data_IF_228880218308
#
_entry.id   IF_228880218308
#
_cell.length_a   1.000
_cell.length_b   1.000
_cell.length_c   1.000
_cell.angle_alpha   90.00
_cell.angle_beta   90.00
_cell.angle_gamma   90.00
#
_symmetry.space_group_name_H-M   'P 1'
#
loop_
_entity.id
_entity.type
_entity.pdbx_description
1 polymer ?
#
# COMPACT_ATOMS: atom_id res chain seq x y z
N UNK A 1 -5.19 28.93 29.88
CA UNK A 1 -4.52 27.67 29.14
C UNK A 1 -5.23 26.80 28.13
N UNK A 2 -6.39 27.16 27.55
CA UNK A 2 -6.84 26.67 26.66
C UNK A 2 -6.39 26.96 25.04
N UNK A 3 -5.51 28.06 25.20
CA UNK A 3 -5.39 29.10 23.62
C UNK A 3 -4.16 28.29 22.79
N UNK A 4 -3.62 27.98 24.06
CA UNK A 4 -1.84 27.48 23.92
C UNK A 4 -2.08 25.83 22.62
N UNK A 5 -2.72 25.28 24.03
CA UNK A 5 -3.18 24.08 23.08
C UNK A 5 -4.08 23.67 22.23
N UNK A 6 -4.55 24.84 22.01
CA UNK A 6 -5.76 24.61 20.46
C UNK A 6 -4.95 25.67 19.18
N UNK A 7 -3.35 26.25 19.39
CA UNK A 7 -2.55 26.43 18.20
C UNK A 7 -2.38 25.27 18.10
N UNK A 8 -1.22 24.48 19.25
CA UNK A 8 -0.69 23.72 18.89
C UNK A 8 -1.39 22.36 18.11
N UNK A 9 -2.58 22.24 18.14
CA UNK A 9 -3.64 21.02 17.68
C UNK A 9 -3.62 21.75 15.92
N UNK A 10 -3.68 23.02 15.65
CA UNK A 10 -4.23 23.68 14.46
C UNK A 10 -3.12 23.57 13.66
N UNK A 11 -1.37 24.03 13.99
CA UNK A 11 -0.17 23.52 13.66
C UNK A 11 -0.11 22.42 13.39
N UNK A 12 -0.11 21.47 14.52
CA UNK A 12 -0.20 19.92 13.59
C UNK A 12 -1.04 19.58 12.81
N UNK A 13 -2.29 19.92 12.73
CA UNK A 13 -3.09 19.49 11.56
C UNK A 13 -2.33 20.05 10.14
N UNK A 14 -2.22 21.09 9.84
CA UNK A 14 -1.27 22.03 9.37
C UNK A 14 0.50 21.17 9.15
N UNK A 15 0.74 20.75 9.67
CA UNK A 15 1.95 20.45 9.74
C UNK A 15 1.60 18.90 8.51
N UNK A 16 0.83 17.81 8.71
CA UNK A 16 0.04 17.00 8.34
C UNK A 16 -0.46 16.81 7.36
N UNK A 17 -1.34 18.25 6.52
CA UNK A 17 -2.00 17.96 5.30
C UNK A 17 -0.53 18.67 4.43
N UNK A 18 0.23 19.53 4.67
CA UNK A 18 1.13 19.90 3.87
C UNK A 18 2.14 18.55 3.70
N UNK A 19 2.35 17.39 4.97
CA UNK A 19 2.88 16.10 4.65
C UNK A 19 1.94 15.35 3.46
N UNK A 20 0.62 15.32 3.94
CA UNK A 20 0.42 14.23 2.58
C UNK A 20 0.11 15.09 1.22
N UNK A 21 0.32 16.30 1.17
CA UNK A 21 0.53 17.35 0.10
C UNK A 21 1.88 16.96 -0.44
N UNK A 22 2.97 16.85 0.31
CA UNK A 22 4.60 16.74 -0.20
C UNK A 22 4.44 14.76 -0.30
N UNK A 23 3.71 13.89 0.34
CA UNK A 23 3.55 12.75 -0.63
C UNK A 23 3.06 12.55 -1.67
N UNK A 24 1.62 13.21 -2.36
CA UNK A 24 0.90 13.68 -3.59
C UNK A 24 1.82 13.94 -4.39
N UNK A 25 2.24 14.46 -4.23
CA UNK A 25 3.69 15.20 -5.24
C UNK A 25 4.88 14.66 -5.54
N UNK A 26 5.52 13.58 -4.20
CA UNK A 26 6.41 12.65 -4.90
C UNK A 26 5.74 11.45 -5.79
N UNK A 27 4.25 10.92 -4.81
CA UNK A 27 3.86 9.71 -6.24
C UNK A 27 4.29 10.35 -7.94
N UNK A 28 3.91 11.59 -7.98
CA UNK A 28 4.37 12.20 -9.27
C UNK A 28 5.28 12.51 -10.35
N UNK A 29 6.20 13.00 -8.92
CA UNK A 29 7.45 13.53 -9.22
C UNK A 29 8.32 12.17 -9.68
N UNK A 30 8.28 11.01 -8.91
CA UNK A 30 8.95 9.55 -9.01
C UNK A 30 8.55 8.82 -10.56
N UNK A 31 7.38 9.25 -10.74
CA UNK A 31 6.87 8.63 -12.40
C UNK A 31 8.35 9.10 -13.44
N UNK A 32 8.84 10.79 -13.21
CA UNK A 32 9.62 10.16 -13.66
C UNK A 32 11.01 9.66 -14.11
N UNK A 33 11.41 9.55 -12.94
CA UNK A 33 12.70 8.25 -12.35
C UNK A 33 12.25 6.88 -13.29
N UNK A 34 11.14 6.74 -13.60
CA UNK A 34 10.53 4.94 -13.96
C UNK A 34 10.40 5.05 -15.75
N UNK A 35 10.30 6.85 -16.35
CA UNK A 35 10.18 7.11 -17.73
C UNK A 35 10.90 6.28 -18.56
N UNK A 36 10.36 5.37 -19.45
CA UNK A 36 11.10 3.99 -20.18
C UNK A 36 12.48 4.88 -21.74
N UNK A 37 11.73 5.86 -21.89
CA UNK A 37 12.53 6.95 -22.75
C UNK A 37 12.24 8.51 -21.90
N UNK A 38 13.17 8.88 -21.34
CA UNK A 38 13.35 10.45 -20.06
C UNK A 38 13.88 11.08 -21.46
N UNK A 39 13.03 12.56 -21.38
CA UNK A 39 13.22 13.68 -22.63
C UNK A 39 14.56 14.16 -22.19
N UNK A 40 15.50 14.55 -23.43
CA UNK A 40 16.96 14.92 -22.91
C UNK A 40 17.33 16.05 -22.10
N UNK A 41 15.95 16.50 -22.14
CA UNK A 41 16.02 18.02 -21.02
C UNK A 41 14.99 17.47 -19.74
N UNK A 42 14.60 18.23 -18.72
CA UNK A 42 13.90 18.52 -18.00
C UNK A 42 12.56 19.03 -18.71
N UNK A 43 11.79 18.40 -18.38
CA UNK A 43 10.19 19.29 -18.37
C UNK A 43 10.11 20.43 -17.53
N UNK A 44 8.90 21.29 -18.21
CA UNK A 44 8.64 22.89 -17.63
C UNK A 44 7.57 21.85 -16.21
N UNK A 45 6.96 20.58 -16.25
CA UNK A 45 6.05 20.07 -15.49
C UNK A 45 7.34 19.56 -14.38
N UNK A 46 8.15 19.32 -15.00
CA UNK A 46 9.25 18.29 -13.93
C UNK A 46 9.97 19.26 -12.89
N UNK A 47 10.71 20.64 -13.37
CA UNK A 47 11.03 21.69 -12.67
C UNK A 47 9.94 22.30 -11.62
N UNK A 48 8.74 22.63 -12.38
CA UNK A 48 7.60 22.78 -11.41
C UNK A 48 7.53 22.19 -10.56
N UNK A 49 7.68 20.75 -10.12
CA UNK A 49 6.74 20.24 -9.30
C UNK A 49 8.35 19.95 -8.11
N UNK A 50 9.67 19.80 -8.81
CA UNK A 50 10.78 19.54 -7.69
C UNK A 50 10.70 21.15 -7.53
N UNK A 51 10.71 21.91 -7.70
CA UNK A 51 10.40 23.54 -7.11
C UNK A 51 9.41 23.80 -5.96
N UNK A 52 7.87 23.22 -6.36
CA UNK A 52 6.79 22.87 -5.51
C UNK A 52 7.55 21.78 -4.45
N UNK A 53 7.99 20.86 -4.50
CA UNK A 53 8.53 19.99 -3.16
C UNK A 53 9.59 20.64 -2.52
N UNK A 54 10.44 21.53 -2.67
CA UNK A 54 11.68 22.36 -2.34
C UNK A 54 10.70 23.26 -1.56
N UNK A 55 9.92 23.86 -2.17
CA UNK A 55 9.36 25.17 -1.34
C UNK A 55 8.74 24.55 0.24
N UNK A 56 7.57 23.48 0.01
CA UNK A 56 6.78 22.67 0.61
C UNK A 56 7.87 21.88 1.55
N UNK A 57 8.88 21.37 1.45
CA UNK A 57 9.64 20.96 2.89
C UNK A 57 10.20 22.38 3.29
N UNK A 58 10.36 23.39 2.87
CA UNK A 58 10.85 24.20 3.70
C UNK A 58 9.62 25.31 4.43
N UNK A 59 8.07 25.10 4.15
CA UNK A 59 7.12 25.72 4.66
C UNK A 59 7.01 24.56 6.06
N UNK A 60 7.38 23.29 5.76
CA UNK A 60 6.91 22.36 6.70
C UNK A 60 8.14 22.44 7.79
N UNK A 61 9.38 22.84 7.16
CA UNK A 61 10.58 22.94 8.73
C UNK A 61 9.73 24.45 9.32
N UNK A 62 9.55 25.30 8.70
CA UNK A 62 9.15 26.42 9.04
C UNK A 62 8.47 26.41 10.50
N UNK A 63 7.28 25.59 9.99
CA UNK A 63 6.11 25.23 10.80
C UNK A 63 6.59 24.18 12.13
N UNK A 64 7.17 23.07 11.44
CA UNK A 64 8.20 22.17 12.59
C UNK A 64 8.60 23.28 13.70
N UNK A 65 9.36 24.39 12.99
CA UNK A 65 10.05 25.12 13.80
C UNK A 65 8.94 25.92 14.82
N UNK A 66 8.03 26.44 14.44
CA UNK A 66 6.73 27.03 15.52
C UNK A 66 6.63 26.30 16.33
N UNK A 67 6.77 24.34 15.91
CA UNK A 67 5.87 23.90 16.75
C UNK A 67 6.87 23.83 18.26
N UNK A 68 8.17 23.18 17.32
CA UNK A 68 9.31 23.42 18.57
C UNK A 68 9.35 24.48 19.92
N UNK A 69 8.93 25.95 18.87
CA UNK A 69 8.95 27.05 20.47
C UNK A 69 7.65 27.19 20.82
N UNK A 70 6.25 26.49 20.63
CA UNK A 70 5.19 26.55 21.08
C UNK A 70 5.46 25.87 22.32
N UNK A 71 6.04 24.25 22.23
CA UNK A 71 6.61 23.40 23.40
C UNK A 71 7.23 23.81 23.99
N UNK A 72 8.55 24.94 23.69
CA UNK A 72 9.58 25.41 24.77
C UNK A 72 9.23 26.27 25.43
N UNK A 73 7.58 26.81 25.31
CA UNK A 73 6.87 27.78 25.78
C UNK A 73 6.14 27.54 26.90
N UNK A 74 5.55 26.35 26.31
CA UNK A 74 4.70 25.70 27.08
C UNK A 74 5.62 25.36 29.27
N UNK A 75 5.22 25.67 30.01
CA UNK A 75 6.47 26.11 31.24
C UNK A 75 5.96 24.31 31.81
N UNK A 76 7.27 23.69 31.62
CA UNK A 76 8.02 23.09 32.61
C UNK A 76 7.63 21.75 33.22
N UNK A 77 6.12 21.60 33.84
CA UNK A 77 5.04 20.63 34.22
C UNK A 77 4.61 20.00 33.05
N UNK A 78 3.89 19.98 31.97
CA UNK A 78 2.87 19.53 30.67
C UNK A 78 3.87 19.22 29.59
N UNK A 79 4.76 19.35 29.50
CA UNK A 79 5.33 18.92 27.77
C UNK A 79 4.71 17.08 27.89
N UNK A 80 3.90 17.42 27.41
CA UNK A 80 2.98 16.24 27.12
C UNK A 80 4.65 15.19 26.49
N UNK A 81 4.79 13.75 26.66
CA UNK A 81 5.48 13.43 26.17
C UNK A 81 4.77 12.86 24.36
N UNK A 82 3.48 12.89 24.35
CA UNK A 82 2.73 12.60 23.28
C UNK A 82 3.27 13.64 21.82
N UNK A 83 3.36 15.11 22.50
CA UNK A 83 3.50 16.19 21.90
C UNK A 83 5.21 16.30 21.26
N UNK A 84 6.00 15.84 22.53
CA UNK A 84 7.95 15.38 21.68
C UNK A 84 7.70 14.42 20.86
N UNK A 85 7.02 13.61 20.97
CA UNK A 85 7.14 12.79 20.19
C UNK A 85 6.81 12.06 18.74
N UNK A 86 5.07 13.74 18.93
CA UNK A 86 4.98 13.87 17.22
C UNK A 86 5.87 15.05 16.71
N UNK A 87 6.25 16.06 17.46
CA UNK A 87 7.76 16.63 16.84
C UNK A 87 8.58 16.04 16.79
N UNK A 88 9.05 14.79 16.99
CA UNK A 88 10.71 14.28 16.31
C UNK A 88 9.77 13.22 15.19
N UNK A 89 8.49 12.72 15.26
CA UNK A 89 8.28 12.16 13.89
C UNK A 89 8.01 13.35 12.81
N UNK A 90 7.69 14.53 12.81
CA UNK A 90 7.59 15.14 12.46
C UNK A 90 8.75 16.09 10.92
N UNK A 91 9.62 15.64 12.40
CA UNK A 91 11.46 16.04 12.49
C UNK A 91 12.06 15.26 10.99
N UNK A 92 11.55 13.62 11.62
CA UNK A 92 12.00 12.61 10.81
C UNK A 92 11.42 12.20 9.56
N UNK A 93 10.17 12.49 9.57
CA UNK A 93 9.42 12.28 8.22
C UNK A 93 10.03 13.68 7.20
N UNK A 94 10.30 14.78 7.77
CA UNK A 94 10.27 15.74 6.96
C UNK A 94 12.48 15.45 6.07
N UNK A 95 13.02 14.95 7.47
CA UNK A 95 14.44 14.74 6.57
C UNK A 95 14.57 13.57 6.11
N UNK A 96 13.64 12.29 6.03
CA UNK A 96 13.23 11.09 4.89
C UNK A 96 13.25 11.70 3.46
N UNK A 97 11.96 13.02 3.69
CA UNK A 97 11.61 13.54 2.27
C UNK A 97 12.64 14.14 1.69
N UNK A 98 13.31 14.84 2.34
CA UNK A 98 14.33 15.35 1.83
C UNK A 98 15.78 14.39 1.36
N UNK A 99 15.65 13.38 1.97
CA UNK A 99 16.67 12.39 1.57
C UNK A 99 15.39 11.84 0.14
N UNK A 100 14.55 11.31 -0.23
CA UNK A 100 14.07 11.38 -1.42
C UNK A 100 14.08 12.13 -2.64
N UNK A 101 13.94 13.36 -1.74
CA UNK A 101 13.75 14.12 -3.44
C UNK A 101 15.03 14.28 -3.92
N UNK A 102 16.28 14.51 -3.16
CA UNK A 102 17.26 13.91 -3.25
C UNK A 102 18.25 12.78 -4.61
N UNK A 103 17.48 11.38 -3.50
CA UNK A 103 17.41 10.16 -4.22
C UNK A 103 16.25 10.29 -5.60
N UNK A 104 15.70 10.66 -5.89
CA UNK A 104 14.79 10.78 -6.74
C UNK A 104 15.08 11.60 -8.23
N UNK A 105 16.11 12.62 -7.43
CA UNK A 105 16.48 14.00 -8.94
C UNK A 105 17.96 13.61 -9.26
N UNK A 106 18.55 12.56 -8.70
CA UNK A 106 19.65 11.74 -8.96
C UNK A 106 19.00 10.44 -9.61
N UNK A 107 17.82 10.02 -9.35
CA UNK A 107 17.95 8.80 -10.33
C UNK A 107 17.69 9.00 -11.68
N UNK A 108 16.46 10.37 -11.92
CA UNK A 108 16.12 11.18 -12.87
C UNK A 108 17.47 11.45 -13.68
N UNK A 109 18.50 11.88 -13.26
CA UNK A 109 19.11 12.55 -13.93
C UNK A 109 20.52 11.13 -14.51
N UNK A 110 20.17 10.20 -13.89
CA UNK A 110 21.47 9.11 -14.38
C UNK A 110 20.12 8.33 -15.53
N UNK A 111 18.92 8.20 -15.37
CA UNK A 111 18.41 7.65 -16.21
C UNK A 111 18.48 8.73 -17.98
N UNK A 112 18.23 9.94 -17.82
CA UNK A 112 18.86 10.54 -19.17
C UNK A 112 19.76 10.50 -19.36
N UNK A 113 21.12 10.58 -18.38
CA UNK A 113 22.18 10.52 -18.79
C UNK A 113 22.54 9.19 -19.57
N UNK A 114 21.96 7.80 -18.77
CA UNK A 114 21.87 6.48 -19.74
C UNK A 114 21.44 6.46 -21.05
N UNK A 115 19.95 7.39 -20.99
CA UNK A 115 19.40 7.22 -22.50
C UNK A 115 20.02 8.25 -23.41
N UNK A 116 20.55 9.19 -22.87
CA UNK A 116 21.31 9.87 -23.83
C UNK A 116 22.78 9.40 -24.61
N UNK A 117 23.47 8.87 -23.52
CA UNK A 117 24.76 7.49 -24.43
C UNK A 117 23.95 6.54 -25.14
N UNK A 118 22.87 5.81 -24.56
CA UNK A 118 22.38 4.64 -25.58
C UNK A 118 22.01 5.14 -26.86
N UNK A 119 21.71 7.24 -26.91
CA UNK A 119 21.32 7.28 -27.93
C UNK A 119 22.66 7.36 -29.36
N UNK A 120 23.36 8.01 -28.68
CA UNK A 120 24.94 8.15 -29.32
C UNK A 120 25.32 6.95 -30.03
N UNK A 121 25.28 5.56 -28.67
CA UNK A 121 25.62 4.67 -28.98
C UNK A 121 25.34 3.59 -30.15
N UNK A 122 23.71 3.98 -30.23
CA UNK A 122 22.83 2.96 -31.61
C UNK A 122 23.08 3.97 -32.04
N UNK A 123 23.49 5.44 -32.59
CA UNK A 123 23.33 6.15 -34.24
C UNK A 123 25.10 5.46 -34.30
N UNK A 124 25.71 5.12 -33.72
CA UNK A 124 26.84 4.96 -34.47
C UNK A 124 27.19 3.33 -34.55
N UNK A 125 26.61 2.23 -33.73
CA UNK A 125 26.12 0.90 -34.21
C UNK A 125 25.64 1.38 -35.24
N UNK A 126 24.15 1.92 -35.70
CA UNK A 126 23.85 1.95 -37.10
C UNK A 126 24.67 2.34 -38.15
N UNK A 127 25.21 3.06 -38.18
CA UNK A 127 26.38 3.64 -39.01
C UNK A 127 26.90 2.53 -39.03
N UNK A 128 27.55 1.87 -38.70
CA UNK A 128 28.48 0.77 -38.69
C UNK A 128 28.38 -0.22 -38.81
N UNK A 129 26.92 -0.56 -38.88
CA UNK A 129 26.23 -1.87 -39.51
C UNK A 129 26.05 -1.14 -41.12
N UNK A 130 25.64 0.07 -41.01
CA UNK A 130 25.28 0.37 -42.65
C UNK A 130 26.48 0.55 -43.41
N UNK A 131 27.30 0.85 -43.15
CA UNK A 131 28.59 0.59 -43.38
C UNK A 131 29.36 -0.76 -43.75
N UNK A 132 28.64 -1.92 -42.97
CA UNK A 132 29.14 -3.27 -43.18
C UNK A 132 28.07 -4.73 -43.48
N UNK A 133 27.55 -4.23 -44.16
CA UNK A 133 25.93 -5.03 -44.35
C UNK A 133 26.42 -6.49 -44.04
N UNK A 134 27.06 -6.80 -44.81
CA UNK A 134 27.76 -8.18 -44.11
C UNK A 134 27.81 -8.74 -43.35
N UNK A 135 28.73 -8.12 -42.33
CA UNK A 135 28.72 -8.01 -40.94
C UNK A 135 27.74 -8.26 -39.84
N UNK A 136 26.53 -7.04 -40.12
CA UNK A 136 25.04 -7.16 -39.75
C UNK A 136 24.58 -8.60 -39.75
N UNK A 137 24.50 -9.16 -40.88
CA UNK A 137 23.81 -10.33 -41.22
C UNK A 137 24.11 -11.51 -40.45
N UNK A 138 25.28 -11.68 -40.01
CA UNK A 138 26.28 -12.50 -39.34
C UNK A 138 25.82 -12.00 -37.92
N UNK A 139 25.74 -10.75 -37.40
CA UNK A 139 25.40 -10.65 -35.99
C UNK A 139 24.07 -10.53 -35.60
N UNK A 140 22.87 -10.42 -36.95
CA UNK A 140 21.44 -10.77 -36.78
C UNK A 140 21.25 -12.33 -36.02
N UNK A 141 21.91 -13.34 -37.55
CA UNK A 141 22.13 -14.46 -36.73
C UNK A 141 22.90 -15.13 -35.23
N UNK A 142 23.34 -14.37 -35.01
CA UNK A 142 23.84 -14.47 -33.82
C UNK A 142 23.05 -14.09 -32.73
N UNK A 143 22.24 -13.15 -32.82
CA UNK A 143 21.53 -12.35 -31.51
C UNK A 143 19.77 -13.14 -31.74
N UNK A 144 19.43 -13.72 -33.19
CA UNK A 144 18.46 -14.52 -33.26
C UNK A 144 18.72 -15.85 -32.47
N UNK A 145 19.93 -16.55 -32.69
CA UNK A 145 20.39 -18.00 -31.77
C UNK A 145 20.11 -17.50 -30.17
N UNK A 146 20.60 -16.49 -29.92
CA UNK A 146 20.34 -15.89 -28.34
C UNK A 146 19.17 -15.80 -27.99
N UNK A 147 18.11 -14.97 -29.18
CA UNK A 147 16.77 -15.29 -28.40
C UNK A 147 16.38 -16.29 -28.68
N UNK A 148 15.97 -17.29 -29.56
CA UNK A 148 15.84 -18.70 -29.40
C UNK A 148 16.56 -19.48 -27.97
N UNK A 149 17.52 -19.65 -28.02
CA UNK A 149 18.29 -20.03 -26.33
C UNK A 149 17.62 -19.24 -25.62
N UNK A 150 16.95 -18.03 -24.83
CA UNK A 150 16.93 -17.77 -24.39
C UNK A 150 15.33 -18.22 -23.40
N UNK A 151 14.65 -18.35 -25.06
CA UNK A 151 13.17 -18.32 -25.21
C UNK A 151 12.71 -19.73 -24.47
N UNK A 152 13.67 -20.86 -25.51
CA UNK A 152 13.84 -22.15 -24.64
C UNK A 152 13.94 -21.80 -23.39
N UNK A 153 14.96 -21.35 -22.68
CA UNK A 153 15.24 -21.80 -21.19
C UNK A 153 13.87 -20.87 -20.69
N UNK A 154 13.31 -20.15 -20.80
CA UNK A 154 11.84 -19.43 -20.14
C UNK A 154 11.07 -20.21 -20.47
N UNK A 155 10.63 -21.08 -21.75
CA UNK A 155 9.90 -22.42 -21.84
C UNK A 155 10.22 -23.63 -21.10
N UNK A 156 11.09 -24.24 -20.51
CA UNK A 156 11.68 -24.86 -19.79
C UNK A 156 10.87 -24.49 -18.27
N UNK A 157 11.45 -23.04 -17.38
CA UNK A 157 11.00 -22.52 -16.56
C UNK A 157 9.58 -22.74 -16.00
N UNK A 158 8.77 -22.27 -17.09
CA UNK A 158 7.25 -22.60 -17.44
C UNK A 158 6.79 -23.87 -17.32
N UNK A 159 7.33 -24.79 -18.04
CA UNK A 159 7.33 -26.35 -17.78
C UNK A 159 7.99 -26.78 -16.71
N UNK A 160 8.28 -26.26 -15.59
CA UNK A 160 8.91 -26.87 -14.46
C UNK A 160 8.03 -26.63 -13.41
N UNK A 161 7.51 -25.01 -13.83
CA UNK A 161 6.70 -24.40 -12.86
C UNK A 161 5.13 -25.46 -12.52
N UNK A 162 4.64 -25.29 -14.23
CA UNK A 162 3.69 -26.43 -14.60
C UNK A 162 3.41 -27.62 -13.73
N UNK A 163 4.88 -28.53 -13.95
CA UNK A 163 4.91 -29.76 -13.12
C UNK A 163 4.71 -29.18 -11.41
N UNK A 164 5.72 -28.37 -10.84
CA UNK A 164 4.89 -28.15 -9.43
C UNK A 164 3.90 -27.67 -9.50
N UNK A 165 3.15 -27.04 -10.32
CA UNK A 165 1.58 -26.73 -9.74
C UNK A 165 0.88 -28.23 -9.66
N UNK A 166 0.95 -29.06 -10.69
CA UNK A 166 0.37 -30.21 -10.94
C UNK A 166 0.33 -31.23 -9.80
N UNK A 167 1.51 -31.29 -9.12
CA UNK A 167 2.07 -31.87 -8.20
C UNK A 167 1.51 -31.25 -6.73
N UNK A 168 1.15 -29.93 -6.85
CA UNK A 168 0.60 -29.28 -5.63
C UNK A 168 -0.90 -29.71 -5.55
N UNK A 169 -1.41 -29.47 -6.77
CA UNK A 169 -2.58 -29.90 -6.84
C UNK A 169 -2.75 -31.65 -6.17
N UNK A 170 -2.12 -32.04 -7.24
CA UNK A 170 -2.46 -34.05 -6.14
C UNK A 170 -2.34 -33.79 -4.41
N UNK A 171 -1.43 -32.58 -4.10
CA UNK A 171 -1.02 -32.81 -2.33
C UNK A 171 -2.45 -32.02 -1.89
N UNK A 172 -2.73 -30.84 -2.88
CA UNK A 172 -4.15 -30.32 -2.33
C UNK A 172 -5.33 -31.08 -2.12
N UNK A 173 -5.07 -32.05 -2.95
CA UNK A 173 -6.31 -33.12 -3.26
C UNK A 173 -6.40 -34.21 -1.76
N UNK A 174 -5.24 -34.25 -1.44
CA UNK A 174 -5.35 -35.84 -0.37
C UNK A 174 -5.33 -34.28 0.96
N UNK A 175 -5.05 -33.38 1.16
CA UNK A 175 -5.16 -32.44 1.97
C UNK A 175 -6.44 -31.90 2.35
N UNK A 176 -7.57 -32.06 0.71
CA UNK A 176 -8.99 -32.08 0.98
C UNK A 176 -9.51 -32.88 1.74
N UNK A 177 -9.26 -34.45 0.93
CA UNK A 177 -9.59 -35.53 1.79
C UNK A 177 -9.52 -35.46 2.55
N UNK A 178 -8.05 -35.13 3.47
CA UNK A 178 -8.20 -35.49 5.10
C UNK A 178 -8.89 -33.72 5.98
N UNK A 179 -9.11 -32.73 5.67
CA UNK A 179 -9.77 -31.82 6.27
C UNK A 179 -11.50 -32.49 6.11
N UNK A 180 -12.13 -33.16 5.20
CA UNK A 180 -13.28 -34.02 5.14
C UNK A 180 -13.46 -34.96 6.38
N UNK A 181 -12.71 -35.71 6.30
CA UNK A 181 -12.77 -36.74 6.87
C UNK A 181 -12.61 -36.26 8.92
N UNK A 182 -11.58 -35.43 9.15
CA UNK A 182 -11.70 -34.33 9.92
C UNK A 182 -13.14 -33.66 10.37
N UNK A 183 -13.77 -33.16 9.46
CA UNK A 183 -14.89 -32.53 9.49
C UNK A 183 -15.79 -33.23 10.16
N UNK A 184 -16.17 -34.59 9.23
CA UNK A 184 -16.76 -35.78 9.41
C UNK A 184 -16.81 -36.29 10.67
N UNK A 185 -15.37 -36.38 11.33
CA UNK A 185 -15.09 -37.04 12.05
C UNK A 185 -15.38 -36.06 13.42
N UNK A 186 -15.08 -34.79 13.51
CA UNK A 186 -15.15 -33.79 14.18
C UNK A 186 -17.29 -33.38 14.90
N UNK A 187 -17.69 -33.79 13.54
CA UNK A 187 -19.23 -33.45 12.98
C UNK A 187 -19.96 -34.78 14.59
N UNK A 188 -18.98 -36.03 14.08
CA UNK A 188 -19.05 -37.13 14.95
C UNK A 188 -19.21 -36.97 16.48
N UNK A 189 -17.90 -36.20 16.79
CA UNK A 189 -17.70 -36.19 18.31
C UNK A 189 -18.19 -35.08 18.77
N UNK A 190 -19.54 -34.20 18.48
CA UNK A 190 -19.91 -33.20 19.25
C UNK A 190 -21.05 -33.75 19.67
N UNK A 191 -20.97 -34.80 20.76
CA UNK A 191 -22.68 -35.43 20.94
C UNK A 191 -23.15 -33.58 22.25
N UNK A 192 -24.63 -33.55 21.63
CA UNK A 192 -25.06 -32.33 22.49
C UNK A 192 -25.90 -31.16 21.79
N UNK A 193 -25.08 -31.08 20.73
CA UNK A 193 -25.56 -30.15 19.67
C UNK A 193 -27.31 -29.91 19.33
N UNK A 194 -28.30 -31.06 19.14
CA UNK A 194 -29.51 -31.37 19.29
C UNK A 194 -29.86 -30.94 20.84
N UNK A 195 -29.33 -30.59 21.75
CA UNK A 195 -30.00 -30.75 23.18
C UNK A 195 -29.52 -29.16 23.55
N UNK A 196 -28.66 -28.65 22.99
CA UNK A 196 -28.23 -26.90 22.86
C UNK A 196 -29.40 -26.18 22.33
N UNK A 197 -29.74 -26.92 20.80
CA UNK A 197 -30.72 -26.11 20.18
C UNK A 197 -32.04 -26.48 20.48
N UNK A 198 -32.12 -27.30 21.26
CA UNK A 198 -33.78 -27.53 22.64
C UNK A 198 -33.52 -26.38 23.11
N UNK A 199 -32.72 -26.18 24.07
CA UNK A 199 -32.65 -24.88 25.06
C UNK A 199 -33.24 -23.72 24.39
N UNK A 200 -32.74 -23.12 23.16
CA UNK A 200 -32.85 -22.20 22.48
C UNK A 200 -34.31 -21.92 22.54
N UNK A 201 -34.67 -23.28 21.70
CA UNK A 201 -36.66 -23.21 21.56
C UNK A 201 -37.14 -23.11 22.90
N UNK A 202 -36.75 -23.50 23.86
CA UNK A 202 -37.48 -23.66 25.08
C UNK A 202 -37.99 -22.55 25.43
N UNK A 203 -37.09 -21.73 25.68
CA UNK A 203 -37.61 -20.10 26.25
C UNK A 203 -38.07 -19.09 25.20
N UNK A 204 -38.14 -19.10 24.34
CA UNK A 204 -38.52 -18.58 23.35
C UNK A 204 -40.29 -18.74 23.33
N UNK A 205 -40.74 -20.57 23.66
CA UNK A 205 -41.90 -20.73 23.76
C UNK A 205 -42.54 -20.52 25.11
N UNK A 206 -41.55 -20.35 26.14
CA UNK A 206 -42.01 -19.14 27.54
C UNK A 206 -42.50 -18.58 27.67
N UNK A 207 -41.71 -17.27 26.55
CA UNK A 207 -42.04 -16.02 26.63
C UNK A 207 -43.35 -15.92 25.94
N UNK A 208 -43.58 -16.73 24.84
CA UNK A 208 -45.25 -16.91 24.18
C UNK A 208 -46.10 -16.76 24.50
N UNK A 209 -45.78 -18.27 25.54
CA UNK A 209 -47.26 -18.33 26.62
C UNK A 209 -47.39 -17.68 27.72
N UNK A 210 -45.86 -16.41 28.09
CA UNK A 210 -46.53 -15.50 29.48
C UNK A 210 -47.44 -14.33 28.58
N UNK A 211 -46.61 -14.19 27.62
CA UNK A 211 -47.27 -12.72 26.73
C UNK A 211 -48.88 -13.56 25.86
N UNK A 212 -48.99 -14.85 25.64
CA UNK A 212 -50.84 -14.91 25.51
C UNK A 212 -51.83 -15.06 26.68
N UNK A 213 -50.85 -15.26 27.99
CA UNK A 213 -51.67 -15.82 29.16
C UNK A 213 -52.19 -13.56 29.11
N UNK A 214 -50.98 -12.98 29.31
CA UNK A 214 -51.37 -11.37 29.71
C UNK A 214 -52.51 -10.88 28.93
N UNK A 215 -52.14 -11.16 27.71
CA UNK A 215 -53.24 -10.74 26.62
C UNK A 215 -54.73 -11.29 26.78
N UNK A 216 -54.79 -12.55 27.02
CA UNK A 216 -56.08 -13.14 27.30
C UNK A 216 -56.95 -12.87 28.57
N UNK A 217 -56.28 -12.54 29.70
CA UNK A 217 -56.76 -12.41 30.72
C UNK A 217 -56.80 -10.63 30.26
N UNK A 218 -56.46 -9.38 29.88
CA UNK A 218 -56.58 -8.54 29.67
C UNK A 218 -57.80 -8.61 28.92
N UNK A 219 -58.09 -9.09 27.90
CA UNK A 219 -59.49 -9.22 27.23
C UNK A 219 -60.34 -9.59 28.03
N UNK A 220 -60.54 -10.63 28.96
CA UNK A 220 -61.00 -11.53 29.59
C UNK A 220 -61.35 -10.00 30.99
N UNK A 221 -60.41 -8.99 31.36
CA UNK A 221 -60.83 -8.26 32.08
C UNK A 221 -61.75 -7.19 31.92
N UNK A 222 -61.70 -6.71 30.22
CA UNK A 222 -62.23 -6.17 29.61
C UNK A 222 -63.53 -6.05 29.17
N UNK A 223 -63.94 -7.82 28.91
CA UNK A 223 -65.32 -8.33 29.14
C UNK A 223 -66.38 -8.34 29.97
N UNK A 224 -65.64 -8.21 31.80
CA UNK A 224 -66.05 -7.99 32.88
C UNK A 224 -66.05 -7.31 33.05
N UNK A 225 -65.88 -5.88 32.86
CA UNK A 225 -66.08 -4.35 33.04
C UNK A 225 -66.55 -3.97 32.19
N UNK A 226 -67.10 -3.96 31.38
CA UNK A 226 -68.32 -3.85 29.94
C UNK A 226 -70.29 -4.69 30.21
#
# INVERSE_FOLDING_TARGET
MSSTSSGWAQLRQQARSLETQTQNLFHTYAQFASLNKPPPNPTEEELRLESQLKDLLEQRESLISQLSRLLDSEATLTSSALKQNNLSRHREILQDHRRELRRLSTAIADSRSRANLLSNVRSDIDAYRAANPSAEEADYMLEERARVENSHGMIDGVLSQAYSINESFGLQGETLASINRRIVGAAGQVPGMNYLIGKIGTKKRRDAIILGCFIGFCFLMLLYFR
#
